data_IF_791505385252
#
_entry.id   IF_791505385252
#
_cell.length_a   1.000
_cell.length_b   1.000
_cell.length_c   1.000
_cell.angle_alpha   90.00
_cell.angle_beta   90.00
_cell.angle_gamma   90.00
#
_symmetry.space_group_name_H-M   'P 1'
#
loop_
_entity.id
_entity.type
_entity.pdbx_description
1 polymer ?
#
# COMPACT_ATOMS: atom_id res chain seq x y z
N UNK A 1 5.57 -8.99 -19.47
CA UNK A 1 6.56 -9.66 -18.88
C UNK A 1 6.52 -8.47 -17.25
N UNK A 2 6.31 -7.22 -17.42
CA UNK A 2 6.28 -6.78 -16.25
C UNK A 2 5.73 -7.29 -15.52
N UNK A 3 4.14 -7.55 -15.74
CA UNK A 3 2.51 -7.84 -14.92
C UNK A 3 3.14 -9.35 -14.72
N UNK A 4 3.80 -10.28 -14.82
CA UNK A 4 4.22 -11.30 -14.97
C UNK A 4 5.49 -11.06 -12.90
N UNK A 5 6.07 -10.31 -13.31
CA UNK A 5 7.20 -9.99 -12.01
C UNK A 5 6.45 -9.26 -10.87
N UNK A 6 5.53 -8.69 -11.77
CA UNK A 6 4.64 -8.26 -10.53
C UNK A 6 3.88 -8.84 -9.54
N UNK A 7 3.36 -9.64 -10.64
CA UNK A 7 2.14 -10.44 -10.00
C UNK A 7 3.29 -11.77 -9.32
N UNK A 8 4.36 -12.23 -9.36
CA UNK A 8 5.29 -13.33 -8.78
C UNK A 8 5.89 -12.22 -7.52
N UNK A 9 5.43 -11.10 -7.66
CA UNK A 9 6.00 -10.15 -6.49
C UNK A 9 4.95 -10.65 -4.91
N UNK A 10 3.78 -11.61 -5.50
CA UNK A 10 3.02 -11.23 -4.48
C UNK A 10 2.73 -12.46 -4.35
N UNK A 11 3.25 -13.33 -5.03
CA UNK A 11 2.75 -14.98 -5.10
C UNK A 11 2.84 -16.22 -4.07
N UNK A 12 3.60 -16.07 -3.26
CA UNK A 12 3.91 -17.51 -2.61
C UNK A 12 2.86 -17.36 -0.92
N UNK A 13 1.84 -15.77 -1.11
CA UNK A 13 0.98 -16.38 0.80
C UNK A 13 -0.10 -16.91 0.21
N UNK A 14 -0.54 -17.30 0.78
CA UNK A 14 -2.02 -18.30 0.94
C UNK A 14 -2.86 -17.69 0.44
N UNK A 15 -3.08 -16.61 0.69
CA UNK A 15 -4.05 -15.81 0.61
C UNK A 15 -4.24 -15.34 -1.20
N UNK A 16 -3.04 -15.60 -2.08
CA UNK A 16 -3.02 -14.98 -3.06
C UNK A 16 -2.64 -16.61 -3.89
N UNK A 17 -1.87 -17.48 -3.35
CA UNK A 17 -1.51 -18.42 -3.94
C UNK A 17 -3.05 -19.06 -4.27
N UNK A 18 -4.25 -19.12 -4.08
CA UNK A 18 -5.60 -19.52 -4.61
C UNK A 18 -6.22 -18.35 -5.44
N UNK A 19 -5.37 -17.77 -5.83
CA UNK A 19 -5.85 -16.20 -6.29
C UNK A 19 -5.44 -16.45 -7.92
N UNK A 20 -6.25 -16.79 -9.39
CA UNK A 20 -5.83 -16.23 -10.61
C UNK A 20 -5.01 -15.14 -10.82
N UNK A 21 -4.17 -15.13 -11.80
CA UNK A 21 -3.23 -13.67 -12.21
C UNK A 21 -4.50 -12.40 -12.07
N UNK A 22 -5.61 -12.70 -12.84
CA UNK A 22 -6.51 -11.85 -12.95
C UNK A 22 -7.24 -11.55 -11.46
N UNK A 23 -7.39 -11.95 -10.55
CA UNK A 23 -7.88 -12.41 -9.16
C UNK A 23 -7.09 -11.30 -8.10
N UNK A 24 -6.06 -12.06 -8.39
CA UNK A 24 -4.56 -11.88 -7.22
C UNK A 24 -4.11 -10.21 -8.17
N UNK A 25 -4.63 -10.10 -9.21
CA UNK A 25 -4.63 -8.44 -9.28
C UNK A 25 -5.78 -7.54 -8.73
N UNK A 26 -6.83 -7.95 -8.97
CA UNK A 26 -7.76 -7.33 -8.82
C UNK A 26 -7.71 -6.89 -6.96
N UNK A 27 -7.63 -8.07 -6.61
CA UNK A 27 -7.61 -7.89 -5.11
C UNK A 27 -6.21 -6.95 -4.62
N UNK A 28 -4.97 -6.97 -5.12
CA UNK A 28 -3.63 -5.90 -4.93
C UNK A 28 -4.31 -4.55 -5.52
N UNK A 29 -5.09 -4.18 -6.46
CA UNK A 29 -5.77 -3.25 -6.27
C UNK A 29 -6.51 -2.55 -5.44
N UNK A 30 -7.71 -3.77 -5.22
CA UNK A 30 -8.43 -2.91 -4.31
C UNK A 30 -8.18 -3.15 -2.31
N UNK A 31 -6.60 -3.70 -2.50
CA UNK A 31 -5.88 -3.05 -1.14
C UNK A 31 -5.39 -1.70 -1.46
N UNK A 32 -4.87 -1.45 -2.65
CA UNK A 32 -4.16 -0.06 -2.87
C UNK A 32 -4.94 0.95 -2.71
N UNK A 33 -6.38 0.63 -3.15
CA UNK A 33 -7.69 1.42 -3.21
C UNK A 33 -7.75 1.93 -1.47
N UNK A 34 -7.88 0.49 -0.97
CA UNK A 34 -8.37 0.92 0.33
C UNK A 34 -7.34 1.73 1.36
N UNK A 35 -5.68 1.54 1.26
CA UNK A 35 -5.10 1.86 1.50
C UNK A 35 -4.57 3.35 1.24
N UNK A 36 -5.05 4.36 0.27
CA UNK A 36 -4.79 5.78 -0.39
C UNK A 36 -6.32 6.11 0.48
N UNK A 37 -7.35 5.49 0.25
CA UNK A 37 -8.41 5.60 1.20
C UNK A 37 -8.42 6.44 2.76
N UNK A 38 -7.43 5.13 3.28
CA UNK A 38 -6.99 5.54 4.64
C UNK A 38 -6.20 6.73 5.11
N UNK A 39 -5.03 6.55 3.90
CA UNK A 39 -3.91 7.18 4.55
C UNK A 39 -4.79 8.84 4.24
N UNK A 40 -5.76 8.82 3.23
CA UNK A 40 -6.13 10.59 2.72
C UNK A 40 -7.20 10.91 4.31
N UNK A 41 -7.73 9.78 4.59
CA UNK A 41 -8.64 10.21 6.52
C UNK A 41 -7.72 10.50 7.32
N UNK A 42 -6.23 10.14 7.37
CA UNK A 42 -5.37 10.14 8.31
C UNK A 42 -4.71 11.55 8.12
N UNK A 43 -4.58 11.89 7.34
CA UNK A 43 -4.25 13.25 6.51
C UNK A 43 -4.47 14.55 6.93
N UNK A 44 -5.79 14.11 6.30
CA UNK A 44 -6.88 14.91 6.54
C UNK A 44 -7.14 15.37 8.42
N UNK A 45 -7.04 14.16 8.79
CA UNK A 45 -7.71 14.66 10.34
C UNK A 45 -6.46 15.29 10.95
N UNK A 46 -5.39 14.95 10.29
CA UNK A 46 -4.30 15.79 10.67
C UNK A 46 -3.62 17.30 10.54
N UNK A 47 -4.21 17.49 9.32
CA UNK A 47 -4.56 18.98 8.66
C UNK A 47 -5.67 19.79 8.99
N UNK A 48 -6.82 18.85 9.90
CA UNK A 48 -7.67 19.16 10.76
C UNK A 48 -7.45 19.44 12.01
N UNK A 49 -6.27 19.49 12.82
CA UNK A 49 -6.02 19.52 14.16
C UNK A 49 -6.19 18.10 14.57
N UNK A 50 -6.13 17.34 14.49
CA UNK A 50 -6.95 15.63 14.79
C UNK A 50 -7.83 15.64 15.93
N UNK A 51 -9.33 16.42 15.48
CA UNK A 51 -10.13 16.71 16.30
C UNK A 51 -11.19 15.25 16.47
N UNK A 52 -10.93 14.65 15.94
CA UNK A 52 -11.80 13.37 15.70
C UNK A 52 -10.34 12.24 15.95
N UNK A 53 -10.25 11.70 17.52
CA UNK A 53 -9.18 10.58 17.25
C UNK A 53 -9.91 9.59 17.01
N UNK A 54 -10.66 9.43 17.30
CA UNK A 54 -11.58 7.55 16.65
C UNK A 54 -10.49 7.80 15.18
N UNK A 55 -11.09 8.93 14.56
CA UNK A 55 -11.61 8.53 13.06
C UNK A 55 -10.07 8.37 12.72
N UNK A 56 -8.91 9.70 13.23
CA UNK A 56 -7.56 9.47 13.06
C UNK A 56 -7.18 7.99 13.71
N UNK A 57 -7.10 7.84 14.99
CA UNK A 57 -6.80 6.15 15.09
C UNK A 57 -7.57 5.12 14.22
N UNK A 58 -8.41 5.03 13.94
CA UNK A 58 -8.86 4.04 13.02
C UNK A 58 -8.15 3.98 11.54
N UNK A 59 -8.18 5.19 11.28
CA UNK A 59 -7.41 5.52 9.89
C UNK A 59 -5.91 5.43 9.52
N UNK A 60 -5.61 5.75 10.57
CA UNK A 60 -3.80 5.50 11.23
C UNK A 60 -3.79 3.54 11.24
N UNK A 61 -4.29 2.96 12.02
CA UNK A 61 -4.36 1.47 12.56
C UNK A 61 -4.65 0.58 11.11
N UNK A 62 -6.06 1.13 10.39
CA UNK A 62 -6.07 0.50 9.05
C UNK A 62 -4.90 0.86 7.88
N UNK A 63 -4.29 1.91 8.14
CA UNK A 63 -3.14 2.03 6.85
C UNK A 63 -2.33 0.88 6.79
N UNK A 64 -1.39 1.16 8.53
CA UNK A 64 -0.34 -0.09 9.23
C UNK A 64 -1.09 -1.59 8.64
N UNK A 65 -2.38 -1.93 8.78
CA UNK A 65 -2.70 -3.06 8.74
C UNK A 65 -2.43 -3.80 6.84
N UNK A 66 -2.86 -2.65 6.21
CA UNK A 66 -3.00 -2.88 4.71
C UNK A 66 -1.67 -2.87 3.93
N UNK A 67 -0.86 -1.81 4.29
CA UNK A 67 0.60 -1.86 4.68
C UNK A 67 1.63 -3.24 4.78
N UNK A 68 0.94 -3.38 6.03
CA UNK A 68 1.96 -4.56 6.50
C UNK A 68 1.14 -6.22 5.85
N UNK A 69 -0.02 -5.97 5.37
CA UNK A 69 -0.63 -7.20 4.19
C UNK A 69 -0.11 -7.03 3.12
N UNK A 70 0.23 -5.80 2.23
CA UNK A 70 1.22 -5.57 0.64
C UNK A 70 2.46 -6.04 1.17
N UNK A 71 2.98 -5.61 2.52
CA UNK A 71 4.67 -6.05 2.63
C UNK A 71 4.58 -7.34 2.67
N UNK A 72 4.40 -8.09 3.55
CA UNK A 72 4.44 -9.26 4.10
C UNK A 72 3.65 -10.68 2.93
N UNK A 73 3.01 -9.99 2.00
CA UNK A 73 2.54 -10.69 0.80
C UNK A 73 3.78 -10.73 -0.32
N UNK A 74 4.74 -10.05 -0.40
CA UNK A 74 6.05 -9.74 -1.28
C UNK A 74 6.64 -11.11 -1.11
N UNK A 75 6.91 -11.98 -2.54
CA UNK A 75 7.95 -12.52 -2.45
C UNK A 75 9.14 -12.49 -3.24
N UNK A 76 10.34 -11.91 -2.30
CA UNK A 76 11.49 -10.91 -2.41
C UNK A 76 12.46 -12.26 -3.09
N UNK A 77 12.27 -13.86 -2.98
CA UNK A 77 12.85 -14.11 -3.98
C UNK A 77 12.47 -14.76 -5.97
N UNK A 78 11.21 -15.09 -5.67
CA UNK A 78 10.31 -14.99 -7.23
C UNK A 78 10.37 -13.41 -7.29
N UNK A 79 9.96 -12.30 -6.98
CA UNK A 79 9.76 -11.18 -7.39
C UNK A 79 10.89 -10.25 -7.83
N UNK A 80 12.20 -10.44 -7.33
CA UNK A 80 13.21 -10.05 -7.22
C UNK A 80 13.36 -8.68 -6.79
N UNK A 81 13.77 -7.64 -7.74
CA UNK A 81 14.15 -6.10 -7.73
C UNK A 81 12.43 -5.46 -7.48
N UNK A 82 11.84 -6.12 -8.28
CA UNK A 82 10.47 -5.73 -8.41
C UNK A 82 9.75 -5.70 -7.12
N UNK A 83 10.25 -6.99 -6.29
CA UNK A 83 9.37 -7.07 -5.17
C UNK A 83 10.45 -6.19 -3.88
N UNK A 84 11.58 -6.15 -4.14
CA UNK A 84 12.39 -5.87 -3.24
C UNK A 84 12.42 -3.53 -2.88
N UNK A 85 11.64 -3.69 -4.46
CA UNK A 85 11.48 -2.23 -4.56
C UNK A 85 9.95 -1.80 -3.83
N UNK A 86 9.08 -2.91 -4.32
CA UNK A 86 7.64 -2.89 -3.29
C UNK A 86 8.15 -2.38 -2.11
N UNK A 87 8.84 -3.35 -1.60
CA UNK A 87 9.30 -3.05 0.01
C UNK A 87 9.83 -2.32 0.29
N UNK A 88 10.39 -1.34 -0.14
CA UNK A 88 11.29 -0.48 -0.02
C UNK A 88 10.16 0.86 0.17
N UNK A 89 9.11 1.01 -0.45
CA UNK A 89 8.25 2.11 -0.78
C UNK A 89 7.17 1.39 -0.24
N UNK A 90 6.47 0.31 0.60
CA UNK A 90 5.79 0.17 1.80
C UNK A 90 6.33 0.90 3.16
N UNK A 91 7.76 0.42 3.18
CA UNK A 91 8.40 0.39 4.45
C UNK A 91 8.75 1.95 4.63
N UNK A 92 8.81 2.70 3.37
CA UNK A 92 8.80 4.00 3.56
C UNK A 92 7.22 4.78 4.31
N UNK A 93 6.61 4.30 3.55
CA UNK A 93 5.04 4.55 3.54
C UNK A 93 4.64 4.46 5.29
N UNK A 94 5.42 3.48 5.41
CA UNK A 94 4.91 3.11 6.65
C UNK A 94 5.84 3.94 7.70
N UNK A 95 7.03 3.96 7.47
CA UNK A 95 8.08 4.75 8.30
C UNK A 95 6.97 6.35 8.68
N UNK A 96 6.70 6.98 7.37
CA UNK A 96 6.13 8.60 7.19
C UNK A 96 4.97 8.28 7.91
N UNK A 97 3.99 7.36 7.88
CA UNK A 97 2.77 7.27 8.77
C UNK A 97 2.79 7.48 10.20
N UNK A 98 4.15 6.46 10.69
CA UNK A 98 4.68 6.27 12.50
C UNK A 98 5.00 8.02 12.77
N UNK A 99 5.97 8.40 11.77
CA UNK A 99 6.24 9.60 12.13
C UNK A 99 5.27 10.34 12.43
N UNK A 100 4.19 11.27 11.35
CA UNK A 100 3.54 11.68 11.26
C UNK A 100 2.40 11.69 12.39
N UNK A 101 2.22 10.72 12.52
CA UNK A 101 1.29 10.09 14.20
C UNK A 101 1.72 10.75 15.54
N UNK A 102 3.09 10.49 15.41
CA UNK A 102 3.52 10.61 16.60
C UNK A 102 4.00 12.60 16.75
N UNK A 103 4.09 13.04 15.30
CA UNK A 103 4.88 14.35 15.60
C UNK A 103 3.68 15.34 15.07
N UNK A 104 2.01 14.84 14.47
CA UNK A 104 1.20 15.58 14.34
C UNK A 104 0.92 16.30 13.31
N UNK A 105 2.47 16.10 12.26
CA UNK A 105 2.05 16.66 10.67
C UNK A 105 1.50 15.37 9.59
N UNK A 106 1.03 16.17 8.49
CA UNK A 106 0.62 15.36 7.57
C UNK A 106 2.01 14.92 6.45
N UNK A 107 2.65 16.17 5.95
CA UNK A 107 3.96 16.19 5.20
C UNK A 107 3.89 14.39 4.64
N UNK A 108 5.10 14.45 5.24
CA UNK A 108 5.32 12.33 4.73
C UNK A 108 4.34 11.60 4.61
N UNK A 109 3.00 11.60 5.31
CA UNK A 109 2.18 10.55 4.84
C UNK A 109 1.47 11.20 3.47
N UNK A 110 1.32 12.43 3.48
CA UNK A 110 1.08 12.88 1.97
C UNK A 110 1.93 12.32 0.58
N UNK A 111 3.30 12.68 0.90
CA UNK A 111 4.33 12.54 0.11
C UNK A 111 4.38 11.03 -0.09
N UNK A 112 4.32 10.11 0.45
CA UNK A 112 4.12 8.37 0.74
C UNK A 112 2.75 7.95 -0.21
N UNK A 113 1.93 9.12 0.02
CA UNK A 113 0.55 8.76 -0.33
C UNK A 113 0.66 8.54 -2.18
N UNK A 114 1.07 9.85 -2.64
CA UNK A 114 1.88 10.57 -3.77
C UNK A 114 2.19 9.35 -4.70
N UNK A 115 3.40 8.88 -4.30
CA UNK A 115 4.48 7.53 -4.67
C UNK A 115 3.41 6.33 -4.74
N UNK A 116 2.66 6.34 -3.82
CA UNK A 116 1.08 4.92 -3.47
C UNK A 116 0.73 5.26 -4.94
N UNK A 117 0.14 6.63 -5.17
CA UNK A 117 -1.34 6.22 -6.15
C UNK A 117 -0.41 5.94 -7.70
N UNK A 118 1.07 6.48 -7.61
CA UNK A 118 1.70 6.11 -8.82
C UNK A 118 1.80 5.07 -9.03
N UNK A 119 2.51 3.73 -7.94
CA UNK A 119 1.98 2.93 -8.51
C UNK A 119 0.88 2.02 -8.57
N UNK A 120 0.06 2.73 -7.96
CA UNK A 120 -1.21 2.03 -7.90
C UNK A 120 -1.41 2.04 -9.47
N UNK A 121 -1.74 3.53 -10.62
CA UNK A 121 -2.04 3.60 -11.14
C UNK A 121 -1.01 2.54 -12.34
N UNK A 122 0.47 2.38 -11.95
CA UNK A 122 0.88 1.26 -13.00
C UNK A 122 0.31 0.15 -12.54
N UNK A 123 -0.31 -0.53 -11.24
CA UNK A 123 -0.81 -1.55 -11.18
C UNK A 123 -2.06 -1.86 -12.16
N UNK A 124 -2.39 -0.65 -12.14
CA UNK A 124 -4.40 -0.68 -12.95
C UNK A 124 -3.72 -0.99 -13.94
N UNK A 125 -2.79 0.03 -14.95
CA UNK A 125 -2.87 -0.17 -16.19
C UNK A 125 -1.83 -1.79 -17.31
N UNK A 126 -1.31 -2.63 -15.54
CA UNK A 126 -1.02 -3.62 -16.34
C UNK A 126 -2.07 -4.77 -16.44
N UNK A 127 -3.26 -4.67 -15.09
CA UNK A 127 -4.19 -5.25 -15.22
C UNK A 127 -5.02 -5.12 -16.70
N UNK A 128 -5.30 -4.20 -17.41
CA UNK A 128 -5.81 -3.95 -18.52
C UNK A 128 -5.22 -4.84 -19.51
N UNK A 129 -3.45 -4.95 -19.49
CA UNK A 129 -3.82 -5.73 -20.59
C UNK A 129 -3.47 -7.31 -20.47
N UNK A 130 -4.23 -8.00 -19.69
CA UNK A 130 -4.82 -9.57 -19.41
C UNK A 130 -5.70 -9.76 -20.11
#
# INVERSE_FOLDING_TARGET
MRFQKAAQAYGNTETFAMAESENKHSIILLLFDELLRSMRQFTQQLENGANDYDKMNSSYTKSLSIIYTLQSSLDLEKGGDVALNLFRVYEYARQMILQDYRNKTPTGSIMACSFLEDIREAWSDMGQKL
#
